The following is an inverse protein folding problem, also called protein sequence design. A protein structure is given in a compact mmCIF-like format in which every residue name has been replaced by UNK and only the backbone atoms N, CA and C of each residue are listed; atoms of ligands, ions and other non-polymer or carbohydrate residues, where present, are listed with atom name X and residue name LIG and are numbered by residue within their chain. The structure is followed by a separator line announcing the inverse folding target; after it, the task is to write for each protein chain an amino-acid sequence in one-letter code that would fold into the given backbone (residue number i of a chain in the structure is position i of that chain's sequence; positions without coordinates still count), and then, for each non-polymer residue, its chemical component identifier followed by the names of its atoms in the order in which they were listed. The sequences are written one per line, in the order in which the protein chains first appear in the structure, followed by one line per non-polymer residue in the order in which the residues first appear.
data_IF_392655081056
#
_entry.id   IF_392655081056
#
_cell.length_a   1.000
_cell.length_b   1.000
_cell.length_c   1.000
_cell.angle_alpha   90.00
_cell.angle_beta   90.00
_cell.angle_gamma   90.00
#
_symmetry.space_group_name_H-M   'P 1'
#
loop_
_entity.id
_entity.type
_entity.pdbx_description
1 polymer ?
#
# COMPACT_ATOMS: atom_id res chain seq x y z
N UNK A 1 11.91 -18.91 -5.62
CA UNK A 1 10.70 -18.96 -4.82
C UNK A 1 9.97 -17.54 -4.52
N UNK A 2 9.13 -17.18 -5.85
CA UNK A 2 8.22 -15.87 -5.45
C UNK A 2 8.59 -14.91 -4.45
N UNK A 3 9.76 -13.39 -4.92
CA UNK A 3 10.13 -12.56 -3.93
C UNK A 3 8.95 -12.03 -3.11
N UNK A 4 9.42 -11.43 -2.04
CA UNK A 4 8.82 -10.58 -0.93
C UNK A 4 7.16 -9.98 -1.45
N UNK A 5 5.68 -9.83 -1.47
CA UNK A 5 4.59 -9.57 -2.26
C UNK A 5 4.90 -8.34 -1.28
N UNK A 6 4.99 -7.16 -2.08
CA UNK A 6 5.00 -5.78 -1.93
C UNK A 6 3.70 -5.12 -2.51
N UNK A 7 3.15 -5.41 -1.11
CA UNK A 7 1.48 -5.04 -1.06
C UNK A 7 0.93 -4.94 0.13
N UNK A 8 -0.26 -3.91 0.32
CA UNK A 8 -0.83 -3.68 1.47
C UNK A 8 -1.95 -4.54 1.51
N UNK A 9 -2.45 -4.56 2.84
CA UNK A 9 -3.26 -5.30 2.93
C UNK A 9 -4.70 -4.84 4.17
N UNK A 10 -5.61 -4.87 3.95
CA UNK A 10 -6.70 -4.36 4.64
C UNK A 10 -7.75 -5.19 5.59
N UNK A 11 -7.45 -4.95 6.73
CA UNK A 11 -8.83 -5.79 7.40
C UNK A 11 -9.30 -5.14 8.61
N UNK A 12 -10.45 -5.78 8.24
CA UNK A 12 -11.57 -5.25 9.80
C UNK A 12 -11.24 -5.69 11.14
N UNK A 13 -11.45 -4.88 11.89
CA UNK A 13 -11.44 -4.58 13.59
C UNK A 13 -11.35 -6.49 14.23
N UNK A 14 -11.76 -7.31 13.25
CA UNK A 14 -11.91 -8.29 13.77
C UNK A 14 -11.15 -9.26 13.45
N UNK A 15 -10.13 -8.54 12.73
CA UNK A 15 -8.92 -9.46 12.01
C UNK A 15 -9.06 -9.98 10.34
N UNK A 16 -10.39 -10.24 10.00
CA UNK A 16 -11.05 -10.40 8.97
C UNK A 16 -10.72 -9.89 7.79
N UNK A 17 -9.71 -10.43 6.76
CA UNK A 17 -8.81 -9.79 5.36
C UNK A 17 -10.20 -9.11 4.59
N UNK A 18 -10.09 -7.83 4.42
CA UNK A 18 -10.68 -7.12 3.32
C UNK A 18 -10.48 -7.06 1.80
N UNK A 19 -9.38 -6.51 1.89
CA UNK A 19 -8.55 -6.43 0.49
C UNK A 19 -7.17 -6.34 0.89
N UNK A 20 -6.78 -6.43 -0.48
CA UNK A 20 -5.21 -6.53 -1.09
C UNK A 20 -5.15 -5.75 -1.90
N UNK A 21 -3.87 -4.89 -1.82
CA UNK A 21 -3.51 -3.47 -2.75
C UNK A 21 -2.22 -3.64 -3.52
N UNK A 22 -1.43 -3.52 -4.56
CA UNK A 22 -0.16 -3.56 -5.14
C UNK A 22 0.00 -4.85 -5.40
N UNK A 23 0.97 -4.64 -6.15
CA UNK A 23 2.07 -5.77 -6.47
C UNK A 23 3.51 -5.54 -7.12
N UNK A 24 4.61 -5.83 -6.76
CA UNK A 24 5.91 -5.59 -6.84
C UNK A 24 6.17 -4.81 -8.26
N UNK A 25 6.51 -3.87 -8.09
CA UNK A 25 7.37 -2.94 -9.47
C UNK A 25 7.04 -1.62 -9.14
N UNK A 26 7.33 -0.85 -10.33
CA UNK A 26 7.69 0.58 -10.59
C UNK A 26 6.24 1.47 -10.62
N UNK A 27 5.42 0.65 -11.60
CA UNK A 27 4.36 1.31 -12.19
C UNK A 27 3.32 1.71 -11.18
N UNK A 28 2.34 2.28 -12.05
CA UNK A 28 0.98 2.50 -11.31
C UNK A 28 0.20 1.80 -10.41
N UNK A 29 0.13 2.19 -9.12
CA UNK A 29 -0.13 1.35 -8.13
C UNK A 29 0.90 0.00 -7.73
N UNK A 30 1.86 0.28 -8.27
CA UNK A 30 3.13 -0.91 -8.46
C UNK A 30 3.62 -0.85 -6.65
N UNK A 31 4.10 -1.72 -5.97
CA UNK A 31 5.10 -1.66 -5.00
C UNK A 31 6.23 -1.61 -4.64
N UNK A 32 6.82 -1.19 -4.47
CA UNK A 32 9.07 -2.07 -4.19
C UNK A 32 9.47 -1.57 -3.10
N UNK A 33 9.12 -2.95 -1.92
CA UNK A 33 9.26 -3.22 -0.31
C UNK A 33 8.64 -2.03 0.10
N UNK A 34 7.68 -1.95 0.06
CA UNK A 34 6.97 -0.57 1.10
C UNK A 34 7.40 -0.83 2.69
N UNK A 35 7.78 0.49 3.26
CA UNK A 35 8.13 0.07 4.65
C UNK A 35 7.28 0.84 5.64
N UNK A 36 6.73 1.94 5.49
CA UNK A 36 6.16 2.37 6.43
C UNK A 36 4.63 3.06 5.82
N UNK A 37 3.90 3.13 6.42
CA UNK A 37 2.12 3.16 6.24
C UNK A 37 1.68 4.25 7.44
N UNK A 38 0.70 5.63 6.88
CA UNK A 38 0.21 6.69 7.62
C UNK A 38 -0.85 6.71 7.16
N UNK A 39 -2.26 6.83 7.81
CA UNK A 39 -2.85 7.91 7.60
C UNK A 39 -3.61 9.15 8.47
N UNK A 40 -4.13 10.37 7.87
CA UNK A 40 -4.21 11.61 8.14
C UNK A 40 -6.06 11.71 7.94
N UNK A 41 -6.41 12.76 9.14
CA UNK A 41 -7.47 12.93 9.43
C UNK A 41 -8.97 12.83 8.12
N UNK A 42 -8.40 13.22 6.76
CA UNK A 42 -8.80 12.92 5.68
C UNK A 42 -9.01 11.63 5.22
N UNK A 43 -8.63 10.42 5.68
CA UNK A 43 -8.10 9.11 5.65
C UNK A 43 -7.54 8.62 4.03
N UNK A 44 -6.71 9.60 3.99
CA UNK A 44 -5.52 9.15 2.92
C UNK A 44 -4.63 8.60 3.51
N UNK A 45 -4.18 7.83 2.32
CA UNK A 45 -3.00 6.39 2.91
C UNK A 45 -1.38 7.20 2.16
N UNK A 46 -0.54 7.42 3.04
CA UNK A 46 0.27 7.59 2.66
C UNK A 46 1.69 6.27 2.81
N UNK A 47 1.90 6.24 1.64
CA UNK A 47 2.71 4.81 1.67
C UNK A 47 4.23 5.19 1.16
N UNK A 48 4.87 4.82 2.49
CA UNK A 48 6.91 5.08 2.00
C UNK A 48 7.03 3.77 0.89
N UNK A 49 7.80 3.90 -0.47
CA UNK A 49 7.60 3.06 -1.32
C UNK A 49 9.29 2.89 -1.48
N UNK A 50 9.88 2.31 -0.24
CA UNK A 50 11.33 2.79 -0.50
C UNK A 50 12.40 2.38 -1.94
N UNK A 51 12.22 0.97 -2.52
CA UNK A 51 12.85 0.81 -3.41
C UNK A 51 12.54 1.62 -4.79
N UNK A 52 11.43 2.20 -4.64
CA UNK A 52 11.30 3.06 -5.77
C UNK A 52 11.44 5.01 -5.49
N UNK A 53 11.99 4.95 -4.56
CA UNK A 53 12.19 6.39 -3.65
C UNK A 53 11.06 7.45 -3.66
N UNK A 54 10.08 7.25 -3.42
CA UNK A 54 8.69 8.06 -3.73
C UNK A 54 7.61 7.71 -2.48
N UNK A 55 6.51 8.56 -2.20
CA UNK A 55 5.71 8.41 -1.25
C UNK A 55 4.86 8.41 -2.46
N UNK A 56 3.87 7.58 -1.73
CA UNK A 56 2.26 7.27 -2.78
C UNK A 56 1.21 7.74 -1.56
N UNK A 57 0.47 8.36 -2.39
CA UNK A 57 -0.64 9.03 -1.60
C UNK A 57 -2.22 8.17 -2.40
N UNK A 58 -2.87 6.92 -1.43
CA UNK A 58 -3.82 6.71 -2.25
C UNK A 58 -5.50 7.12 -1.42
N UNK A 59 -5.93 6.39 -1.67
CA UNK A 59 -7.28 6.23 -0.65
C UNK A 59 -7.69 4.90 -0.24
N UNK A 60 -8.43 4.89 1.03
CA UNK A 60 -8.55 4.07 1.40
C UNK A 60 -8.66 2.57 0.87
N UNK A 61 -9.33 2.61 -0.45
CA UNK A 61 -10.08 1.21 -1.31
C UNK A 61 -9.29 1.01 -2.31
N UNK A 62 -8.06 1.90 -2.23
CA UNK A 62 -6.86 1.53 -2.74
C UNK A 62 -6.72 2.14 -4.30
N UNK A 63 -7.28 3.18 -4.62
CA UNK A 63 -7.16 3.67 -5.38
C UNK A 63 -6.37 4.98 -5.45
N UNK A 64 -5.39 5.12 -6.24
CA UNK A 64 -4.41 6.69 -6.62
C UNK A 64 -4.98 8.24 -6.07
N UNK A 65 -4.85 9.31 -5.13
CA UNK A 65 -5.37 10.40 -5.08
C UNK A 65 -4.12 11.11 -5.72
#
# INVERSE_FOLDING_TARGET
KNGPSSRLSKFASDGTLVARYGMTGQGHLQLSAPHAIAIDTEGRLFIADRDNNRLMIWDQDGGYI
#
